data_IF_390598225536
#
_entry.id   IF_390598225536
#
_cell.length_a   1.000
_cell.length_b   1.000
_cell.length_c   1.000
_cell.angle_alpha   90.00
_cell.angle_beta   90.00
_cell.angle_gamma   90.00
#
_symmetry.space_group_name_H-M   'P 1'
#
loop_
_entity.id
_entity.type
_entity.pdbx_description
1 polymer ?
#
# COMPACT_ATOMS: atom_id res chain seq x y z
N UNK A 1 -10.74 -24.14 -30.24
CA UNK A 1 -10.28 -24.11 -29.02
C UNK A 1 -9.98 -22.67 -28.52
N UNK A 2 -10.63 -21.75 -27.71
CA UNK A 2 -9.96 -20.13 -27.73
C UNK A 2 -8.82 -20.45 -26.36
N UNK A 3 -8.22 -19.64 -26.29
CA UNK A 3 -7.32 -19.49 -25.14
C UNK A 3 -7.58 -18.40 -24.76
N UNK A 4 -8.27 -18.98 -23.77
CA UNK A 4 -8.81 -17.75 -22.58
C UNK A 4 -6.91 -17.29 -21.97
N UNK A 5 -8.08 -15.41 -22.28
CA UNK A 5 -6.95 -14.82 -22.02
C UNK A 5 -7.01 -14.31 -20.46
N UNK A 6 -5.74 -14.37 -19.50
CA UNK A 6 -6.08 -14.49 -17.93
C UNK A 6 -6.26 -13.23 -17.67
N UNK A 7 -7.49 -12.70 -17.77
CA UNK A 7 -7.96 -10.97 -17.47
C UNK A 7 -6.89 -10.68 -16.30
N UNK A 8 -6.24 -10.07 -16.61
CA UNK A 8 -4.97 -9.15 -15.63
C UNK A 8 -5.78 -7.83 -15.30
N UNK A 9 -7.08 -7.81 -14.88
CA UNK A 9 -8.15 -6.82 -14.11
C UNK A 9 -7.10 -6.38 -12.71
N UNK A 10 -6.75 -5.43 -12.75
CA UNK A 10 -6.38 -5.03 -11.39
C UNK A 10 -7.73 -5.29 -10.15
N UNK A 11 -7.75 -6.23 -9.05
CA UNK A 11 -8.37 -6.14 -8.48
C UNK A 11 -8.16 -6.73 -7.39
N UNK A 12 -8.90 -6.71 -5.99
CA UNK A 12 -8.11 -7.39 -4.61
C UNK A 12 -8.88 -8.49 -4.66
N UNK A 13 -8.33 -9.62 -3.18
CA UNK A 13 -8.56 -10.67 -3.04
C UNK A 13 -9.60 -10.83 -2.34
N UNK A 14 -10.23 -12.05 -3.17
CA UNK A 14 -11.95 -12.00 -2.27
C UNK A 14 -12.33 -12.19 -1.13
N UNK A 15 -11.15 -12.49 -0.28
CA UNK A 15 -10.76 -12.78 1.02
C UNK A 15 -11.03 -11.34 2.17
N UNK A 16 -10.76 -10.19 1.06
CA UNK A 16 -11.29 -8.63 1.86
C UNK A 16 -13.12 -8.45 1.35
N UNK A 17 -13.65 -8.93 0.85
CA UNK A 17 -14.95 -8.79 0.25
C UNK A 17 -15.54 -9.45 1.63
N UNK A 18 -14.78 -10.84 2.01
CA UNK A 18 -15.76 -12.04 2.83
C UNK A 18 -15.61 -11.27 4.00
N UNK A 19 -14.37 -10.44 4.47
CA UNK A 19 -14.00 -9.02 5.95
C UNK A 19 -15.28 -8.90 5.84
N UNK A 20 -15.53 -7.83 4.45
CA UNK A 20 -16.32 -6.95 5.12
C UNK A 20 -18.07 -7.71 5.06
N UNK A 21 -18.74 -8.99 4.26
CA UNK A 21 -19.82 -9.32 5.05
C UNK A 21 -19.81 -9.71 6.28
N UNK A 22 -18.42 -10.46 7.10
CA UNK A 22 -18.52 -10.76 8.43
C UNK A 22 -18.55 -9.32 9.59
N UNK A 23 -18.26 -8.16 8.78
CA UNK A 23 -18.42 -7.08 9.79
C UNK A 23 -20.12 -6.98 9.51
N UNK A 24 -20.92 -6.91 8.09
CA UNK A 24 -21.79 -6.67 8.18
C UNK A 24 -23.43 -6.96 8.75
N UNK A 25 -22.33 -8.57 9.49
CA UNK A 25 -23.12 -9.24 10.47
C UNK A 25 -23.75 -8.28 11.70
N UNK A 26 -23.19 -7.17 11.93
CA UNK A 26 -23.08 -6.36 13.17
C UNK A 26 -24.84 -5.49 13.19
N UNK A 27 -25.05 -5.35 11.94
CA UNK A 27 -26.32 -4.93 11.35
C UNK A 27 -27.17 -5.89 11.14
N UNK A 28 -26.78 -6.93 11.00
CA UNK A 28 -28.15 -8.04 10.48
C UNK A 28 -28.38 -7.86 9.06
N UNK A 29 -27.53 -7.46 8.40
CA UNK A 29 -27.49 -7.53 7.07
C UNK A 29 -27.42 -9.00 6.33
N UNK A 30 -28.50 -9.43 5.49
CA UNK A 30 -28.32 -10.68 5.23
C UNK A 30 -26.99 -10.37 3.78
N UNK A 31 -26.16 -11.83 4.07
CA UNK A 31 -24.75 -11.61 3.15
C UNK A 31 -25.81 -11.53 1.51
N UNK A 32 -26.40 -12.34 1.25
CA UNK A 32 -27.03 -12.00 -0.16
C UNK A 32 -27.49 -10.55 -0.83
N UNK A 33 -27.80 -9.54 0.33
CA UNK A 33 -28.33 -8.32 0.02
C UNK A 33 -26.80 -7.59 -0.83
N UNK A 34 -26.21 -7.84 0.09
CA UNK A 34 -24.98 -7.38 -0.17
C UNK A 34 -24.28 -8.24 -1.70
N UNK A 35 -24.16 -8.87 -2.10
CA UNK A 35 -23.67 -9.96 -3.12
C UNK A 35 -23.92 -10.10 -4.36
N UNK A 36 -25.58 -10.40 -4.01
CA UNK A 36 -26.31 -10.50 -5.43
C UNK A 36 -26.98 -9.43 -6.48
N UNK A 37 -26.48 -7.90 -6.76
CA UNK A 37 -26.32 -7.08 -7.39
C UNK A 37 -25.16 -6.90 -8.17
N UNK A 38 -23.94 -8.18 -7.57
CA UNK A 38 -22.38 -8.13 -8.30
C UNK A 38 -22.25 -9.73 -8.55
N UNK A 39 -23.62 -10.46 -8.66
CA UNK A 39 -23.22 -11.61 -9.27
C UNK A 39 -22.30 -12.38 -8.45
N UNK A 40 -22.16 -12.15 -7.06
CA UNK A 40 -21.50 -12.74 -6.21
C UNK A 40 -21.74 -13.70 -5.27
N UNK A 41 -22.07 -14.62 -5.03
CA UNK A 41 -21.95 -15.74 -3.50
C UNK A 41 -20.12 -15.81 -3.03
N UNK A 42 -20.76 -16.39 -1.73
CA UNK A 42 -19.45 -16.53 -1.07
C UNK A 42 -18.93 -17.72 -1.43
N UNK A 43 -19.26 -18.78 -1.98
CA UNK A 43 -18.85 -19.87 -2.47
C UNK A 43 -18.04 -19.35 -3.87
N UNK A 44 -17.07 -18.19 -3.56
CA UNK A 44 -16.23 -18.35 -4.62
C UNK A 44 -14.96 -18.86 -5.61
N UNK A 45 -14.71 -18.74 -6.53
CA UNK A 45 -13.88 -20.14 -7.26
C UNK A 45 -12.31 -20.23 -6.69
N UNK A 46 -12.49 -21.56 -6.16
CA UNK A 46 -10.87 -21.97 -5.49
C UNK A 46 -9.57 -21.90 -6.26
N UNK A 47 -10.15 -20.95 -7.28
CA UNK A 47 -8.64 -20.50 -7.88
C UNK A 47 -7.79 -20.29 -6.57
N UNK A 48 -5.96 -20.24 -7.14
CA UNK A 48 -5.33 -19.91 -5.82
C UNK A 48 -5.43 -18.61 -5.07
N UNK A 49 -6.09 -17.83 -5.81
CA UNK A 49 -6.63 -16.57 -5.13
C UNK A 49 -7.32 -15.60 -6.00
N UNK A 50 -8.92 -15.80 -6.17
CA UNK A 50 -9.59 -14.98 -6.75
C UNK A 50 -9.62 -13.67 -6.62
N UNK A 51 -9.85 -12.69 -7.41
CA UNK A 51 -9.51 -11.15 -7.22
C UNK A 51 -11.32 -10.84 -7.86
N UNK A 52 -11.37 -9.94 -6.84
CA UNK A 52 -12.67 -9.37 -7.62
C UNK A 52 -12.00 -7.60 -8.14
N UNK A 53 -12.72 -7.12 -9.48
CA UNK A 53 -12.33 -6.13 -10.07
C UNK A 53 -12.54 -4.99 -9.30
N UNK A 54 -11.64 -3.77 -9.05
CA UNK A 54 -12.22 -2.51 -7.98
C UNK A 54 -13.10 -2.13 -8.12
N UNK A 55 -13.96 -1.65 -9.27
CA UNK A 55 -14.84 -1.28 -9.56
C UNK A 55 -16.26 -2.14 -8.78
N UNK A 56 -16.07 -3.11 -8.83
CA UNK A 56 -16.87 -4.39 -8.09
C UNK A 56 -16.68 -3.91 -6.57
N UNK A 57 -15.68 -3.88 -6.13
CA UNK A 57 -15.05 -3.96 -4.54
C UNK A 57 -15.70 -2.45 -4.25
N UNK A 58 -15.55 -1.25 -4.87
CA UNK A 58 -16.26 0.28 -4.79
C UNK A 58 -17.54 0.00 -5.02
N UNK A 59 -18.25 -0.86 -5.85
CA UNK A 59 -19.76 -0.64 -5.47
C UNK A 59 -20.10 -1.68 -4.41
N UNK A 60 -19.51 -2.91 -3.91
CA UNK A 60 -19.65 -3.71 -2.36
C UNK A 60 -19.62 -2.82 -1.08
N UNK A 61 -18.78 -1.48 -1.62
CA UNK A 61 -18.32 -0.94 -0.61
C UNK A 61 -19.64 0.56 -0.13
N UNK A 62 -19.84 0.92 -1.03
CA UNK A 62 -20.39 2.18 -1.36
C UNK A 62 -22.02 1.08 -0.78
N UNK A 63 -22.77 0.11 -1.67
CA UNK A 63 -23.75 -0.71 -0.54
C UNK A 63 -23.78 -0.81 0.79
N UNK A 64 -22.53 -1.23 1.25
CA UNK A 64 -22.25 -1.99 2.34
C UNK A 64 -22.46 -0.91 3.17
N UNK A 65 -22.04 0.67 2.92
CA UNK A 65 -22.30 2.03 3.27
C UNK A 65 -23.49 2.36 3.31
N UNK A 66 -24.49 2.13 2.24
CA UNK A 66 -25.81 2.56 1.83
C UNK A 66 -26.80 1.73 3.07
N UNK A 67 -26.32 0.59 3.13
CA UNK A 67 -27.24 -0.45 3.84
C UNK A 67 -26.68 0.18 5.79
N UNK A 68 -25.69 -0.02 6.13
CA UNK A 68 -25.10 0.59 7.46
C UNK A 68 -25.88 2.12 7.82
N UNK A 69 -25.39 2.62 7.59
CA UNK A 69 -25.89 4.43 7.58
C UNK A 69 -24.37 4.62 8.27
N UNK A 70 -23.40 3.75 8.07
CA UNK A 70 -22.57 3.99 9.32
C UNK A 70 -21.07 4.44 8.71
N UNK A 71 -20.70 5.48 8.70
CA UNK A 71 -19.52 5.87 7.91
C UNK A 71 -18.21 5.30 8.51
N UNK A 72 -18.44 5.02 10.31
CA UNK A 72 -17.24 4.43 10.73
C UNK A 72 -16.89 2.67 10.24
N UNK A 73 -17.46 2.23 9.37
CA UNK A 73 -17.52 1.08 8.93
C UNK A 73 -16.14 0.16 8.30
N UNK A 74 -15.54 1.62 8.00
CA UNK A 74 -14.31 1.31 7.40
C UNK A 74 -12.77 0.68 8.53
N UNK A 75 -13.04 1.54 10.19
CA UNK A 75 -12.99 1.45 11.49
C UNK A 75 -13.09 0.03 11.96
N UNK A 76 -14.88 -0.64 11.56
CA UNK A 76 -14.91 -1.97 11.87
C UNK A 76 -14.11 -3.10 11.08
N UNK A 77 -14.13 -3.22 9.89
CA UNK A 77 -13.03 -3.25 8.89
C UNK A 77 -11.77 -3.83 9.58
N UNK A 78 -11.10 -2.52 9.72
CA UNK A 78 -9.57 -2.95 10.55
C UNK A 78 -9.85 -3.74 11.69
N UNK A 79 -10.51 -3.04 12.57
CA UNK A 79 -10.55 -4.08 14.34
C UNK A 79 -10.51 -5.63 13.61
N UNK A 80 -11.25 -6.22 12.66
CA UNK A 80 -12.00 -7.53 12.62
C UNK A 80 -10.47 -7.83 11.36
N UNK A 81 -9.50 -6.88 11.31
CA UNK A 81 -8.58 -7.47 10.02
C UNK A 81 -7.84 -8.38 10.93
N UNK A 82 -7.52 -9.80 10.24
CA UNK A 82 -6.09 -10.74 10.62
C UNK A 82 -5.24 -11.11 9.76
N UNK A 83 -3.78 -11.32 10.44
CA UNK A 83 -3.07 -11.60 9.85
C UNK A 83 -3.11 -13.00 8.49
N UNK A 84 -4.62 -13.82 8.33
CA UNK A 84 -5.04 -14.89 8.21
C UNK A 84 -5.32 -14.40 6.77
N UNK A 85 -6.08 -12.89 7.38
CA UNK A 85 -6.84 -12.41 5.75
C UNK A 85 -5.93 -11.85 4.70
N UNK A 86 -4.55 -11.84 4.90
CA UNK A 86 -3.29 -11.78 4.21
C UNK A 86 -2.78 -12.80 3.58
N UNK A 87 -3.14 -14.12 3.77
CA UNK A 87 -2.76 -15.12 3.28
C UNK A 87 -1.23 -15.39 3.58
N UNK A 88 -0.27 -15.67 2.62
CA UNK A 88 1.10 -16.02 3.20
C UNK A 88 1.81 -14.98 3.28
N UNK A 89 1.47 -13.61 3.28
CA UNK A 89 2.16 -12.06 3.98
C UNK A 89 2.25 -12.39 5.23
N UNK A 90 0.40 -12.71 5.42
CA UNK A 90 0.44 -12.64 7.14
C UNK A 90 1.10 -13.84 7.38
N UNK A 91 0.49 -14.65 6.91
CA UNK A 91 2.14 -15.99 7.82
C UNK A 91 3.32 -15.66 7.81
N UNK A 92 4.03 -15.23 6.93
CA UNK A 92 4.81 -14.96 7.03
C UNK A 92 5.41 -13.55 8.17
N UNK A 93 4.74 -12.92 7.59
CA UNK A 93 5.02 -11.66 9.20
C UNK A 93 4.71 -12.25 10.70
N UNK A 94 3.70 -13.00 11.11
CA UNK A 94 3.73 -13.88 11.81
C UNK A 94 4.50 -14.42 12.56
N UNK A 95 5.08 -15.29 11.65
CA UNK A 95 6.25 -15.94 12.01
C UNK A 95 7.37 -16.14 12.17
N UNK A 96 7.90 -14.31 11.68
CA UNK A 96 9.24 -13.43 11.24
C UNK A 96 9.86 -13.21 13.03
N UNK A 97 10.65 -13.26 13.27
CA UNK A 97 11.77 -13.49 14.26
C UNK A 97 11.69 -11.78 15.69
N UNK A 98 11.27 -10.73 14.04
CA UNK A 98 10.79 -9.31 15.11
C UNK A 98 9.66 -8.88 14.06
N UNK A 99 9.58 -7.62 15.10
CA UNK A 99 8.47 -6.72 14.10
C UNK A 99 9.30 -6.05 13.41
N UNK A 100 10.46 -5.62 13.23
CA UNK A 100 11.20 -4.95 11.58
C UNK A 100 11.39 -6.38 10.53
N UNK A 101 11.16 -7.49 10.76
CA UNK A 101 11.55 -8.25 9.85
C UNK A 101 10.02 -8.59 9.51
N UNK A 102 8.87 -8.14 10.33
CA UNK A 102 7.68 -8.64 9.82
C UNK A 102 7.09 -7.04 9.04
N UNK A 103 7.17 -6.19 9.11
CA UNK A 103 7.19 -4.89 8.33
C UNK A 103 7.92 -5.22 7.16
N UNK A 104 9.49 -5.14 7.43
CA UNK A 104 10.11 -5.71 5.40
C UNK A 104 9.02 -6.75 4.72
N UNK A 105 8.61 -7.52 5.23
CA UNK A 105 8.22 -8.66 4.33
C UNK A 105 6.99 -8.11 4.12
N UNK A 106 6.01 -7.57 5.34
CA UNK A 106 4.76 -6.66 4.16
C UNK A 106 5.50 -5.38 3.90
N UNK A 107 6.23 -4.57 3.63
CA UNK A 107 6.57 -3.87 2.76
C UNK A 107 7.24 -4.38 1.03
N UNK A 108 7.47 -5.62 1.09
CA UNK A 108 8.10 -6.18 0.04
C UNK A 108 6.59 -6.73 -1.07
N UNK A 109 5.39 -7.37 -0.04
CA UNK A 109 4.42 -7.98 -0.40
C UNK A 109 3.45 -7.77 -0.84
N UNK A 110 3.09 -6.33 0.10
CA UNK A 110 2.08 -5.80 0.06
C UNK A 110 0.90 -5.96 -1.03
N UNK A 111 1.94 -5.70 -2.05
CA UNK A 111 0.94 -5.69 -3.53
C UNK A 111 0.44 -6.38 -4.11
N UNK A 112 1.28 -8.15 -3.30
CA UNK A 112 0.33 -9.46 -3.76
C UNK A 112 -1.24 -8.71 -3.15
N UNK A 113 -1.40 -8.25 -2.19
CA UNK A 113 -2.93 -8.36 -2.16
C UNK A 113 -3.38 -6.95 -2.30
N UNK A 114 -3.01 -5.96 -1.86
CA UNK A 114 -3.28 -4.64 -2.22
C UNK A 114 -2.77 -4.03 -2.91
N UNK A 115 -3.45 -4.26 -4.50
CA UNK A 115 -2.74 -3.55 -5.94
C UNK A 115 -2.91 -1.90 -5.63
N UNK A 116 -1.99 -1.26 -5.90
CA UNK A 116 -1.84 0.25 -5.87
C UNK A 116 -1.61 0.59 -4.52
N UNK A 117 -1.26 0.12 -3.62
CA UNK A 117 -0.43 0.38 -1.98
C UNK A 117 0.93 -0.25 -1.68
N UNK A 118 1.57 0.70 -1.17
CA UNK A 118 2.87 0.62 -0.94
C UNK A 118 3.14 0.85 0.52
N UNK A 119 3.40 0.31 1.73
CA UNK A 119 4.14 0.42 3.13
C UNK A 119 5.52 0.64 2.47
N UNK A 120 6.18 1.65 3.60
CA UNK A 120 7.29 2.12 3.34
C UNK A 120 7.92 2.21 5.03
N UNK A 121 8.59 1.89 5.71
CA UNK A 121 9.39 1.54 6.82
C UNK A 121 10.54 2.47 7.10
N UNK A 122 10.58 3.33 8.10
CA UNK A 122 11.51 4.75 7.99
C UNK A 122 11.80 4.37 9.36
N UNK A 123 13.51 4.51 9.54
CA UNK A 123 13.50 4.90 11.21
C UNK A 123 14.40 6.16 11.64
N UNK A 124 14.48 6.78 12.22
CA UNK A 124 14.12 8.07 12.51
C UNK A 124 14.60 8.01 14.13
N UNK A 125 15.88 7.78 14.45
CA UNK A 125 16.78 7.88 15.73
C UNK A 125 15.79 7.16 16.71
N UNK A 126 15.10 7.39 17.59
CA UNK A 126 14.23 6.72 18.83
C UNK A 126 13.21 6.44 18.08
N UNK A 127 13.14 7.24 16.95
CA UNK A 127 11.15 6.69 16.57
C UNK A 127 11.35 6.11 15.52
N UNK A 128 10.13 5.16 15.02
CA UNK A 128 10.09 4.46 13.65
C UNK A 128 8.58 5.28 13.03
N UNK A 129 8.50 5.38 11.82
CA UNK A 129 7.67 5.81 10.72
C UNK A 129 7.13 4.66 10.18
N UNK A 130 6.16 4.12 10.38
CA UNK A 130 5.09 3.28 9.22
C UNK A 130 4.22 4.26 8.32
N UNK A 131 4.51 4.30 6.83
CA UNK A 131 4.19 5.02 5.94
C UNK A 131 3.32 4.07 4.91
N UNK A 132 1.63 4.56 5.06
CA UNK A 132 0.89 3.92 3.98
C UNK A 132 0.69 4.66 2.92
N UNK A 133 1.47 4.90 1.71
CA UNK A 133 0.82 5.00 0.59
C UNK A 133 0.25 4.42 -0.60
N UNK A 134 -0.59 5.29 -1.42
CA UNK A 134 -1.93 4.53 -2.12
C UNK A 134 -1.81 5.33 -3.50
N UNK A 135 -1.58 4.87 -4.66
CA UNK A 135 -1.98 5.18 -6.11
C UNK A 135 -3.39 5.27 -6.23
N UNK A 136 -4.47 4.01 -5.52
CA UNK A 136 -5.87 4.00 -5.88
C UNK A 136 -6.48 5.88 -5.56
N UNK A 137 -6.99 5.91 -6.72
CA UNK A 137 -7.92 7.17 -6.34
C UNK A 137 -9.27 7.56 -6.54
N UNK A 138 -10.17 6.31 -6.57
CA UNK A 138 -10.98 5.87 -6.41
C UNK A 138 -12.15 5.74 -5.39
N UNK A 139 -12.86 6.88 -5.00
CA UNK A 139 -14.04 7.13 -3.51
C UNK A 139 -14.79 6.12 -4.04
N UNK A 140 -15.41 6.07 -2.65
CA UNK A 140 -15.34 5.81 -1.25
C UNK A 140 -14.05 4.88 -1.12
N UNK A 141 -14.02 3.70 -2.04
CA UNK A 141 -12.92 2.88 -1.41
C UNK A 141 -11.74 3.57 -1.06
N UNK A 142 -11.24 4.47 -1.72
CA UNK A 142 -9.67 4.82 -1.26
C UNK A 142 -9.45 5.06 0.28
N UNK A 143 -10.64 5.56 0.60
CA UNK A 143 -10.19 6.79 2.10
C UNK A 143 -11.16 4.93 3.16
N UNK A 144 -11.82 4.61 2.93
CA UNK A 144 -12.25 3.33 3.44
C UNK A 144 -10.86 2.34 3.26
N UNK A 145 -10.06 1.88 2.32
CA UNK A 145 -8.93 0.71 2.23
C UNK A 145 -8.11 1.68 3.41
N UNK A 146 -7.84 3.08 3.29
CA UNK A 146 -6.50 3.66 3.91
C UNK A 146 -6.94 3.64 5.59
N UNK A 147 -9.05 3.73 6.24
CA UNK A 147 -8.69 3.96 7.35
C UNK A 147 -8.41 2.37 7.38
N UNK A 148 -9.02 1.71 7.02
CA UNK A 148 -9.11 -0.10 7.68
C UNK A 148 -7.93 -0.91 7.79
N UNK A 149 -6.91 -0.34 6.79
CA UNK A 149 -5.19 -0.50 6.91
C UNK A 149 -4.40 -0.33 8.58
N UNK A 150 -4.81 1.10 8.55
CA UNK A 150 -4.59 1.73 9.17
C UNK A 150 -4.53 1.26 10.70
N UNK A 151 -5.84 0.83 10.67
CA UNK A 151 -6.38 0.12 11.95
C UNK A 151 -5.81 -0.94 12.30
N UNK A 152 -5.76 -1.46 11.05
CA UNK A 152 -5.54 -3.52 11.13
C UNK A 152 -4.19 -3.54 11.09
N UNK A 153 -3.12 -2.70 10.82
CA UNK A 153 -1.80 -2.86 10.90
C UNK A 153 -1.63 -2.78 12.09
N UNK A 154 -2.40 -1.66 13.21
CA UNK A 154 -2.44 -1.46 14.78
C UNK A 154 -2.99 -2.88 15.60
N UNK A 155 -3.41 -3.18 14.87
CA UNK A 155 -4.24 -4.51 16.16
C UNK A 155 -3.27 -5.72 15.56
N UNK A 156 -2.96 -5.84 14.32
CA UNK A 156 -2.22 -6.99 14.22
C UNK A 156 -0.55 -6.97 14.67
N UNK A 157 -0.13 -5.32 15.16
CA UNK A 157 1.32 -5.57 15.66
C UNK A 157 0.63 -5.88 17.03
N UNK A 158 -0.17 -5.87 17.57
CA UNK A 158 -0.15 -6.00 18.96
C UNK A 158 -0.69 -7.60 19.14
N UNK A 159 -1.38 -8.28 18.23
CA UNK A 159 -1.59 -9.63 18.16
C UNK A 159 -0.40 -10.26 18.10
N UNK A 160 0.66 -10.21 16.95
CA UNK A 160 2.17 -10.83 16.75
C UNK A 160 2.87 -10.68 18.19
N UNK A 161 3.15 -9.55 18.23
CA UNK A 161 3.86 -9.46 19.63
C UNK A 161 3.33 -9.57 21.20
N UNK A 162 2.02 -9.49 21.04
CA UNK A 162 1.42 -10.04 22.25
C UNK A 162 1.54 -8.74 23.19
N UNK A 163 1.99 -7.76 22.81
CA UNK A 163 2.11 -6.44 23.53
C UNK A 163 1.25 -5.47 23.31
N UNK A 164 1.27 -4.51 24.12
CA UNK A 164 0.24 -2.91 23.84
C UNK A 164 1.03 -1.97 23.12
N UNK A 165 1.46 -2.07 21.91
CA UNK A 165 2.17 -1.02 21.18
C UNK A 165 1.95 0.24 21.06
N UNK A 166 2.20 1.44 21.97
CA UNK A 166 1.68 3.16 21.66
C UNK A 166 2.22 3.58 20.97
N UNK A 167 1.17 4.61 19.88
CA UNK A 167 1.99 5.28 19.01
C UNK A 167 0.77 6.64 18.73
N UNK A 168 0.93 6.89 17.40
CA UNK A 168 0.10 8.13 16.89
C UNK A 168 0.02 7.58 15.78
N UNK A 169 -0.82 7.66 15.30
CA UNK A 169 -1.71 7.17 13.33
C UNK A 169 -2.09 8.88 13.13
N UNK A 170 -1.05 9.41 11.57
CA UNK A 170 -1.48 10.34 11.01
C UNK A 170 -2.79 9.28 9.53
N UNK A 171 -3.66 9.86 9.21
CA UNK A 171 -4.26 9.57 8.66
C UNK A 171 -5.10 11.37 7.52
N UNK A 172 -4.50 10.86 6.10
CA UNK A 172 -5.62 11.97 5.49
C UNK A 172 -6.50 12.29 5.11
N UNK A 173 -7.35 10.72 5.82
CA UNK A 173 -8.78 11.42 5.02
C UNK A 173 -9.40 12.11 6.18
N UNK A 174 -10.04 13.37 5.46
CA UNK A 174 -11.06 14.53 6.37
C UNK A 174 -11.88 14.21 7.42
N UNK A 175 -11.54 15.33 8.17
CA UNK A 175 -12.31 14.83 9.79
C UNK A 175 -13.76 14.29 9.73
N UNK A 176 -14.09 13.45 10.32
CA UNK A 176 -15.66 13.39 10.03
C UNK A 176 -16.36 13.71 11.96
N UNK A 177 -17.20 14.03 12.40
CA UNK A 177 -17.55 13.83 13.60
C UNK A 177 -18.07 12.73 13.87
N UNK A 178 -18.25 11.64 13.22
CA UNK A 178 -18.50 10.63 13.63
C UNK A 178 -17.49 9.38 13.71
N UNK A 179 -15.93 10.29 13.60
CA UNK A 179 -14.98 9.29 13.97
C UNK A 179 -14.26 9.29 15.02
N UNK A 180 -15.33 10.37 16.01
CA UNK A 180 -14.76 10.74 17.94
C UNK A 180 -14.64 9.41 17.78
N UNK A 181 -15.43 8.50 17.72
CA UNK A 181 -15.64 7.20 18.82
C UNK A 181 -14.25 6.17 18.54
N UNK A 182 -13.73 6.83 17.38
CA UNK A 182 -12.69 5.47 16.62
C UNK A 182 -11.02 6.18 17.16
N UNK A 183 -11.41 7.27 17.56
CA UNK A 183 -9.78 7.89 17.67
C UNK A 183 -8.74 7.02 18.76
N UNK A 184 -9.78 6.22 19.73
CA UNK A 184 -9.22 5.91 20.88
C UNK A 184 -9.10 4.04 20.23
N UNK A 185 -10.02 3.61 19.42
CA UNK A 185 -9.68 2.19 18.93
C UNK A 185 -8.57 1.58 19.45
N UNK A 186 -7.24 1.82 18.99
CA UNK A 186 -5.70 1.05 19.19
C UNK A 186 -5.36 2.09 20.25
N UNK A 187 -4.25 2.16 20.87
CA UNK A 187 -3.29 2.43 21.69
C UNK A 187 -2.50 3.80 21.13
N UNK A 188 -3.09 4.22 20.89
CA UNK A 188 -2.23 5.09 19.37
C UNK A 188 -3.78 6.45 19.34
N UNK A 189 -3.43 7.37 18.93
CA UNK A 189 -3.61 8.59 19.14
C UNK A 189 -3.82 8.95 17.61
N UNK A 190 -5.04 8.33 16.77
CA UNK A 190 -5.32 8.82 15.58
C UNK A 190 -5.59 10.27 15.23
N UNK A 191 -5.05 11.00 14.39
CA UNK A 191 -5.30 12.50 13.45
C UNK A 191 -5.33 12.35 12.11
N UNK A 192 -6.78 12.91 12.14
CA UNK A 192 -7.39 12.68 10.61
C UNK A 192 -7.04 14.04 9.84
N UNK A 193 -7.28 14.36 8.47
CA UNK A 193 -6.88 15.55 7.33
C UNK A 193 -5.13 15.91 7.60
N UNK A 194 -4.61 14.93 8.01
CA UNK A 194 -3.01 15.06 7.77
C UNK A 194 -2.84 14.90 6.43
N UNK A 195 -1.34 15.56 5.92
CA UNK A 195 -1.00 15.38 4.74
C UNK A 195 -0.63 13.81 4.15
N UNK A 196 -0.29 12.89 4.78
CA UNK A 196 0.38 11.39 5.16
C UNK A 196 -0.48 10.63 5.80
N UNK A 197 -0.28 9.33 5.54
CA UNK A 197 -0.65 8.04 6.40
C UNK A 197 0.15 7.49 7.11
N UNK A 198 0.60 7.54 8.18
CA UNK A 198 1.80 6.90 8.95
C UNK A 198 1.26 6.81 10.39
N UNK A 199 1.80 5.69 10.89
CA UNK A 199 1.93 5.57 12.05
C UNK A 199 3.74 5.68 13.04
N UNK A 200 3.66 5.96 13.50
CA UNK A 200 4.25 6.54 14.42
C UNK A 200 4.92 5.58 16.01
N UNK A 201 5.57 5.36 15.68
CA UNK A 201 6.21 4.51 17.18
C UNK A 201 7.26 4.59 17.86
N UNK A 202 7.92 3.95 18.98
CA UNK A 202 9.12 4.06 19.15
C UNK A 202 10.04 3.07 18.42
N UNK A 203 11.33 3.21 17.90
CA UNK A 203 12.13 2.25 17.29
C UNK A 203 12.85 1.32 18.11
N UNK A 204 12.27 0.79 19.63
CA UNK A 204 12.73 -0.19 20.03
C UNK A 204 11.35 -0.98 19.89
N UNK A 205 10.53 -1.18 19.51
CA UNK A 205 9.32 -1.85 19.18
C UNK A 205 9.88 -2.81 17.58
N UNK A 206 10.60 -2.64 16.91
CA UNK A 206 11.38 -2.73 15.48
C UNK A 206 11.85 -4.29 16.07
N UNK A 207 12.61 -4.16 17.85
CA UNK A 207 13.64 -5.31 18.31
C UNK A 207 12.58 -6.48 18.86
N UNK A 208 11.55 -6.27 19.35
CA UNK A 208 10.62 -6.91 19.77
C UNK A 208 10.33 -8.27 18.72
N UNK A 209 10.69 -8.88 19.67
CA UNK A 209 10.51 -10.67 18.94
C UNK A 209 8.78 -11.43 19.04
N UNK A 210 8.70 -11.92 18.23
CA UNK A 210 7.23 -12.00 17.84
C UNK A 210 7.11 -13.59 18.67
N UNK A 211 5.80 -13.31 19.06
CA UNK A 211 5.30 -14.63 19.71
C UNK A 211 5.24 -16.18 19.25
N UNK A 212 5.03 -15.75 17.48
CA UNK A 212 4.83 -17.65 16.84
C UNK A 212 6.06 -17.38 15.73
N UNK A 213 7.18 -16.96 16.57
CA UNK A 213 8.56 -16.79 15.63
C UNK A 213 9.12 -18.04 15.03
N UNK A 214 8.89 -18.25 14.45
CA UNK A 214 9.61 -19.92 13.71
C UNK A 214 10.15 -19.78 11.88
N UNK A 215 11.42 -19.65 12.26
CA UNK A 215 12.48 -19.36 10.78
C UNK A 215 12.09 -20.54 9.54
N UNK A 216 11.64 -21.49 10.22
CA UNK A 216 11.93 -22.44 8.61
C UNK A 216 9.95 -22.01 8.17
N UNK A 217 8.91 -22.00 9.25
CA UNK A 217 8.02 -21.46 8.43
C UNK A 217 7.61 -20.01 7.84
N UNK A 218 8.41 -19.39 8.30
CA UNK A 218 8.64 -17.73 7.77
C UNK A 218 9.07 -18.21 6.24
N UNK A 219 10.47 -18.80 6.33
CA UNK A 219 10.79 -19.28 4.89
C UNK A 219 10.09 -19.96 3.71
N UNK A 220 9.14 -20.45 3.96
CA UNK A 220 8.05 -21.39 3.40
C UNK A 220 7.12 -20.16 3.11
N UNK A 221 6.85 -19.33 3.85
CA UNK A 221 5.46 -18.26 3.75
C UNK A 221 6.00 -17.28 2.50
N UNK A 222 7.80 -17.13 2.37
CA UNK A 222 8.26 -16.36 1.82
C UNK A 222 7.92 -16.91 0.56
N UNK A 223 8.86 -18.40 0.32
CA UNK A 223 9.31 -18.67 -0.89
C UNK A 223 7.20 -19.12 -2.15
N UNK A 224 6.47 -19.00 -0.85
CA UNK A 224 5.04 -19.12 -1.55
C UNK A 224 4.64 -17.48 -1.76
N UNK A 225 4.65 -16.42 -1.61
CA UNK A 225 4.65 -15.28 -1.66
C UNK A 225 5.85 -14.99 -3.16
N UNK A 226 6.68 -15.98 -3.11
CA UNK A 226 7.60 -15.18 -4.70
C UNK A 226 6.69 -16.25 -5.51
N UNK A 227 6.61 -17.27 -5.00
CA UNK A 227 5.50 -18.24 -6.64
C UNK A 227 4.31 -17.24 -6.54
N UNK A 228 3.65 -16.77 -6.06
CA UNK A 228 2.20 -15.91 -5.79
C UNK A 228 2.89 -14.61 -6.82
N UNK A 229 3.80 -13.83 -6.76
CA UNK A 229 4.13 -12.92 -7.68
C UNK A 229 4.83 -13.26 -8.99
N UNK A 230 5.18 -14.50 -8.71
CA UNK A 230 5.59 -15.09 -10.70
C UNK A 230 4.08 -15.32 -11.12
N UNK A 231 3.51 -15.81 -10.50
CA UNK A 231 2.41 -16.27 -11.31
C UNK A 231 1.08 -14.75 -11.44
N UNK A 232 0.81 -13.72 -10.90
CA UNK A 232 0.15 -13.08 -10.79
C UNK A 232 1.14 -11.31 -11.99
N UNK A 233 2.18 -12.21 -12.67
CA UNK A 233 3.07 -11.28 -13.16
C UNK A 233 3.88 -9.94 -12.27
N UNK A 234 3.33 -9.72 -11.35
CA UNK A 234 4.28 -8.81 -10.59
C UNK A 234 5.65 -9.32 -9.95
N UNK A 235 5.73 -10.46 -10.20
CA UNK A 235 7.38 -11.01 -9.95
C UNK A 235 8.18 -10.04 -10.97
N UNK A 236 7.84 -9.31 -11.03
CA UNK A 236 9.64 -8.17 -11.28
C UNK A 236 10.96 -7.93 -10.72
N UNK A 237 11.59 -8.92 -10.42
CA UNK A 237 12.67 -8.79 -9.98
C UNK A 237 13.53 -7.90 -10.62
N UNK A 238 13.36 -8.77 -11.79
CA UNK A 238 14.21 -7.13 -13.07
C UNK A 238 13.73 -6.16 -12.92
N UNK A 239 12.45 -5.38 -12.68
CA UNK A 239 12.13 -4.51 -12.55
C UNK A 239 12.35 -4.01 -11.49
N UNK A 240 12.11 -4.36 -10.07
CA UNK A 240 12.80 -4.28 -9.10
C UNK A 240 13.98 -3.46 -9.30
N UNK A 241 14.54 -4.63 -9.33
CA UNK A 241 16.30 -4.05 -9.57
C UNK A 241 16.49 -3.13 -10.50
N UNK A 242 16.05 -2.77 -11.71
CA UNK A 242 15.81 -1.43 -12.18
C UNK A 242 15.49 -0.56 -11.52
N UNK A 243 14.76 -0.26 -10.68
CA UNK A 243 13.96 0.81 -9.63
C UNK A 243 14.93 0.57 -8.72
N UNK A 244 15.53 -0.44 -8.10
CA UNK A 244 16.98 0.42 -7.04
C UNK A 244 18.14 0.69 -7.82
N UNK A 245 18.13 0.60 -9.04
CA UNK A 245 19.34 1.21 -9.77
C UNK A 245 19.45 2.47 -9.98
N UNK A 246 18.00 3.18 -10.60
CA UNK A 246 17.59 4.41 -10.83
C UNK A 246 18.02 5.18 -9.85
N UNK A 247 17.55 4.84 -8.61
CA UNK A 247 18.15 6.03 -7.64
C UNK A 247 18.97 6.07 -6.85
N UNK A 248 19.78 6.22 -6.29
CA UNK A 248 21.20 6.34 -4.98
C UNK A 248 21.60 7.86 -4.61
N UNK A 249 21.40 7.32 -3.03
CA UNK A 249 21.33 8.60 -2.66
C UNK A 249 22.32 9.75 -2.80
N UNK A 250 23.91 8.99 -3.42
CA UNK A 250 24.82 9.77 -3.49
C UNK A 250 25.10 9.99 -5.07
N UNK A 251 24.12 9.79 -5.56
CA UNK A 251 24.22 10.35 -7.47
C UNK A 251 22.86 10.82 -8.05
N UNK A 252 21.49 10.02 -7.04
CA UNK A 252 20.81 11.00 -7.36
C UNK A 252 19.83 9.96 -8.34
N UNK A 253 19.10 10.75 -9.42
CA UNK A 253 18.36 9.85 -10.05
C UNK A 253 19.44 9.73 -11.96
N UNK A 254 19.36 8.45 -11.93
CA UNK A 254 20.01 7.72 -13.03
C UNK A 254 19.63 7.57 -14.30
N UNK A 255 19.94 7.74 -15.41
CA UNK A 255 19.97 7.65 -16.77
C UNK A 255 19.49 6.13 -17.15
N UNK A 256 19.16 5.37 -18.49
CA UNK A 256 18.94 4.09 -18.78
C UNK A 256 20.18 3.50 -18.86
N UNK A 257 21.39 4.76 -19.43
CA UNK A 257 22.67 3.75 -20.35
C UNK A 257 23.68 3.42 -18.71
N UNK A 258 23.63 4.32 -18.01
CA UNK A 258 24.33 3.84 -16.51
C UNK A 258 23.63 2.83 -15.58
N UNK A 259 22.11 2.45 -15.41
CA UNK A 259 21.94 1.41 -14.92
C UNK A 259 21.77 0.20 -15.96
N UNK A 260 21.70 0.26 -17.48
CA UNK A 260 22.10 -0.95 -18.27
C UNK A 260 23.07 -1.34 -18.29
N UNK A 261 24.07 -0.39 -17.84
CA UNK A 261 25.78 -0.76 -17.79
C UNK A 261 25.62 -1.67 -16.44
N UNK A 262 25.06 -1.07 -15.05
CA UNK A 262 25.04 -1.61 -13.75
C UNK A 262 24.70 -3.15 -14.15
N UNK A 263 23.31 -3.40 -14.61
CA UNK A 263 23.12 -4.64 -15.07
C UNK A 263 23.61 -5.66 -16.18
N UNK A 264 24.82 -5.25 -16.78
CA UNK A 264 26.04 -6.20 -17.96
C UNK A 264 24.58 -6.33 -19.12
N UNK A 265 24.15 -4.99 -19.45
CA UNK A 265 22.97 -5.66 -20.91
C UNK A 265 23.10 -3.95 -21.29
N UNK A 266 22.70 -4.08 -22.90
CA UNK A 266 22.04 -3.05 -23.59
C UNK A 266 20.90 -2.52 -23.10
N UNK A 267 21.04 -1.14 -23.58
CA UNK A 267 19.63 -0.17 -23.44
C UNK A 267 18.64 -0.60 -24.31
N UNK A 268 19.10 -1.19 -25.56
CA UNK A 268 18.20 -1.50 -26.28
C UNK A 268 17.29 -3.12 -25.39
N UNK A 269 18.25 -4.31 -24.53
CA UNK A 269 18.20 -5.16 -23.54
C UNK A 269 17.16 -4.78 -22.76
N UNK A 270 17.25 -3.72 -21.61
CA UNK A 270 16.76 -3.74 -21.09
C UNK A 270 15.43 -3.08 -21.60
N UNK A 271 15.28 -2.17 -22.04
CA UNK A 271 14.05 -1.71 -22.54
C UNK A 271 13.14 -2.57 -23.36
N UNK A 272 13.28 -3.78 -24.17
CA UNK A 272 12.86 -4.94 -24.69
C UNK A 272 12.08 -5.72 -23.14
N UNK A 273 13.03 -5.69 -22.34
CA UNK A 273 12.45 -6.16 -21.27
C UNK A 273 11.88 -5.85 -20.33
N UNK A 274 11.81 -4.83 -19.87
CA UNK A 274 10.79 -3.92 -19.28
C UNK A 274 9.36 -3.90 -19.88
N UNK A 275 9.58 -3.71 -21.57
CA UNK A 275 8.16 -4.04 -21.87
C UNK A 275 7.28 -5.24 -22.19
N UNK A 276 8.32 -6.23 -22.46
CA UNK A 276 7.82 -8.08 -21.41
C UNK A 276 7.31 -7.75 -20.36
N UNK A 277 7.69 -7.16 -19.49
CA UNK A 277 6.78 -6.91 -18.00
C UNK A 277 6.02 -5.37 -17.91
N UNK A 278 5.42 -4.99 -19.37
CA UNK A 278 3.98 -4.41 -19.38
C UNK A 278 4.66 -3.13 -18.57
N UNK A 279 6.64 -2.76 -18.35
CA UNK A 279 6.36 -1.15 -18.28
C UNK A 279 7.43 -0.51 -19.01
N UNK A 280 7.64 0.58 -18.82
CA UNK A 280 9.39 0.99 -19.42
C UNK A 280 9.68 1.93 -18.49
N UNK A 281 11.06 2.33 -18.83
CA UNK A 281 12.15 3.03 -17.70
C UNK A 281 11.49 4.32 -17.51
N UNK A 282 11.26 4.83 -18.67
CA UNK A 282 10.13 6.17 -18.12
C UNK A 282 9.45 6.08 -17.16
N UNK A 283 8.22 5.11 -17.15
CA UNK A 283 7.32 5.01 -16.19
C UNK A 283 7.92 4.83 -15.07
N UNK A 284 8.84 4.19 -15.10
CA UNK A 284 9.36 3.36 -13.25
C UNK A 284 10.42 5.13 -12.87
N UNK A 285 11.50 5.13 -13.76
CA UNK A 285 11.69 7.08 -13.16
C UNK A 285 10.35 7.77 -13.17
N UNK A 286 9.62 7.96 -13.69
CA UNK A 286 8.62 8.73 -13.21
C UNK A 286 8.09 8.76 -11.88
N UNK A 287 7.72 7.68 -11.42
CA UNK A 287 7.30 7.24 -10.57
C UNK A 287 7.93 7.69 -9.60
N UNK A 288 9.14 7.19 -9.31
CA UNK A 288 10.39 7.26 -8.15
C UNK A 288 10.21 8.57 -8.12
N UNK A 289 10.07 9.33 -9.22
CA UNK A 289 10.52 11.00 -9.18
C UNK A 289 9.09 11.42 -8.40
N UNK A 290 8.15 11.13 -8.67
CA UNK A 290 6.60 11.61 -7.87
C UNK A 290 6.78 11.25 -6.58
N UNK A 291 7.34 10.08 -6.23
CA UNK A 291 7.70 9.81 -5.03
C UNK A 291 8.34 10.73 -3.76
N UNK A 292 9.25 10.71 -4.62
CA UNK A 292 10.70 11.58 -3.57
C UNK A 292 10.67 13.39 -3.78
N UNK A 293 9.28 13.74 -5.09
CA UNK A 293 8.94 14.86 -5.19
C UNK A 293 8.04 15.33 -3.69
N UNK A 294 6.91 14.46 -3.75
CA UNK A 294 5.74 14.49 -2.10
C UNK A 294 6.70 14.83 -1.32
N UNK A 295 7.51 13.80 -1.37
CA UNK A 295 8.54 13.79 0.17
C UNK A 295 9.47 14.88 0.67
N UNK A 296 9.74 15.46 -0.76
CA UNK A 296 10.57 16.80 -0.71
C UNK A 296 10.11 18.16 -0.57
N UNK A 297 8.51 17.96 -0.85
CA UNK A 297 7.58 18.89 -0.60
C UNK A 297 7.14 19.32 0.67
N UNK A 298 6.87 18.00 1.24
CA UNK A 298 6.52 17.70 3.05
C UNK A 298 7.35 18.78 3.66
N UNK A 299 8.69 19.00 3.48
CA UNK A 299 9.65 19.82 4.29
C UNK A 299 9.45 21.21 3.82
N UNK A 300 9.15 21.74 4.59
CA UNK A 300 9.13 23.48 4.34
C UNK A 300 10.25 24.19 4.05
N UNK A 301 11.28 23.35 4.43
CA UNK A 301 12.35 24.24 4.17
C UNK A 301 12.84 23.83 2.90
N UNK A 302 12.47 23.01 2.11
CA UNK A 302 12.82 23.03 0.69
C UNK A 302 12.14 23.72 -0.31
N UNK A 303 12.94 24.60 -1.17
CA UNK A 303 12.04 25.17 -2.07
C UNK A 303 12.55 24.63 -3.41
N UNK A 304 11.38 25.31 -3.57
CA UNK A 304 11.06 24.43 -5.85
C UNK A 304 12.12 24.30 -6.37
N UNK A 305 13.07 24.91 -6.55
CA UNK A 305 14.01 25.03 -7.46
C UNK A 305 15.33 24.23 -6.30
N UNK A 306 15.49 23.17 -5.80
CA UNK A 306 16.24 22.82 -4.82
C UNK A 306 15.59 21.17 -5.31
N UNK A 307 14.65 21.38 -5.13
CA UNK A 307 13.14 19.93 -5.25
C UNK A 307 13.44 19.79 -7.00
N UNK A 308 13.45 20.51 -7.90
CA UNK A 308 13.77 20.33 -9.05
C UNK A 308 14.99 19.33 -9.41
N UNK A 309 15.98 20.56 -8.99
CA UNK A 309 17.55 19.82 -8.99
C UNK A 309 17.99 18.27 -8.60
N UNK A 310 17.56 18.26 -7.02
CA UNK A 310 17.67 16.99 -6.41
C UNK A 310 16.60 15.92 -7.09
N UNK A 311 15.46 16.19 -8.09
CA UNK A 311 14.75 15.43 -9.20
C UNK A 311 15.68 15.29 -10.30
N UNK A 312 16.88 16.02 -10.72
CA UNK A 312 17.44 15.68 -12.16
C UNK A 312 16.48 16.56 -12.87
N UNK A 313 15.48 17.52 -13.06
CA UNK A 313 15.03 18.73 -13.65
C UNK A 313 16.38 19.85 -13.67
N UNK A 314 16.73 20.01 -15.47
CA UNK A 314 16.96 21.27 -15.48
C UNK A 314 16.65 22.64 -15.21
N UNK A 315 15.29 23.08 -14.69
CA UNK A 315 14.45 24.31 -14.40
C UNK A 315 13.14 23.31 -13.09
N UNK A 316 12.75 24.51 -12.84
CA UNK A 316 11.48 24.27 -12.21
C UNK A 316 10.24 24.57 -12.96
N UNK A 317 10.26 24.91 -14.35
CA UNK A 317 9.16 24.78 -15.03
C UNK A 317 8.72 23.24 -15.15
N UNK A 318 9.54 22.78 -15.55
CA UNK A 318 10.03 21.10 -16.31
C UNK A 318 9.45 20.18 -15.01
N UNK A 319 9.66 20.37 -13.53
CA UNK A 319 9.24 20.06 -12.73
C UNK A 319 8.01 20.27 -12.62
N UNK A 320 7.30 21.35 -12.32
CA UNK A 320 6.00 22.08 -11.93
C UNK A 320 5.25 21.11 -13.21
N UNK A 321 5.43 21.55 -14.54
CA UNK A 321 4.83 20.31 -15.52
C UNK A 321 4.67 19.11 -15.29
N UNK A 322 5.73 18.32 -14.99
CA UNK A 322 5.63 16.94 -14.67
C UNK A 322 4.96 16.50 -13.46
N UNK A 323 5.01 17.33 -12.17
CA UNK A 323 4.47 17.34 -11.04
C UNK A 323 2.95 17.53 -11.01
N UNK A 324 2.57 18.28 -12.13
CA UNK A 324 0.92 18.37 -12.28
C UNK A 324 0.45 17.59 -12.60
N UNK A 325 1.47 16.63 -14.24
CA UNK A 325 0.82 15.45 -14.83
C UNK A 325 0.89 14.69 -13.63
N UNK A 326 1.71 14.13 -12.71
CA UNK A 326 1.55 13.30 -12.23
C UNK A 326 0.08 13.16 -10.61
N UNK A 327 -0.20 14.69 -11.14
CA UNK A 327 -0.96 14.41 -9.37
C UNK A 327 -2.24 15.60 -9.92
N UNK A 328 -1.84 15.85 -10.88
CA UNK A 328 -3.15 16.73 -10.85
C UNK A 328 -2.96 18.15 -10.77
N UNK A 329 -2.51 18.80 -9.44
CA UNK A 329 -2.00 19.84 -8.92
C UNK A 329 -0.84 20.84 -9.22
N UNK A 330 -0.46 21.65 -8.92
CA UNK A 330 0.68 22.15 -8.68
C UNK A 330 1.43 21.86 -7.60
N UNK A 331 3.06 22.02 -7.89
CA UNK A 331 3.95 21.91 -6.43
C UNK A 331 3.78 23.04 -5.15
N UNK A 332 3.14 24.13 -5.44
CA UNK A 332 2.95 24.93 -4.54
C UNK A 332 1.34 24.93 -4.29
N UNK A 333 0.51 24.53 -4.97
CA UNK A 333 -1.02 24.51 -4.48
C UNK A 333 -0.87 23.12 -3.68
N UNK A 334 -0.27 22.00 -3.84
CA UNK A 334 -0.16 20.99 -3.38
C UNK A 334 0.69 21.38 -2.10
N UNK A 335 1.35 22.14 -1.92
CA UNK A 335 2.32 22.15 -0.87
C UNK A 335 1.33 23.06 0.61
N UNK A 336 0.19 23.80 0.08
CA UNK A 336 -0.63 24.26 0.33
C UNK A 336 -1.88 24.12 0.83
N UNK A 337 -1.85 22.66 -0.03
CA UNK A 337 -3.20 21.87 0.33
C UNK A 337 -2.97 20.52 0.17
N UNK A 338 -1.92 19.41 0.96
CA UNK A 338 -1.88 18.29 0.86
C UNK A 338 -2.79 17.82 0.45
N UNK A 339 -3.85 17.63 0.42
CA UNK A 339 -4.88 17.18 0.26
C UNK A 339 -5.72 17.55 -0.89
N UNK A 340 -5.03 18.16 -2.05
CA UNK A 340 -5.69 18.36 -2.88
C UNK A 340 -6.24 17.26 -3.94
N UNK A 341 -7.98 17.35 -3.91
CA UNK A 341 -8.94 17.21 -4.88
C UNK A 341 -8.65 15.14 -5.32
#
# INVERSE_FOLDING_TARGET
MSRSATDTTPGLPAAYALLVLDVLKRWHIAEETLLEPFGLTRQMPTAPTPRIPLDTVNGLYEQALALTGEPGLPFYIGMQMKLSSHGFIGFAAMTADTVAQALELAERFISLRLMGFALRLVRDGDRAHLYLDTAVTQQPLRDAAVAALMVGLGQMAQVITGETLYGEADIDIPENPRFEEFRYILPAQIKFGQSCNRISFDAAYLDLPLVMADAASMQLAVEQCERELVAIGLHNRFVRQVRELIYREDEGFRGVEAVAGDLHMSERTLKRQLALEGTTFTDILEDLRRQKAILLLDDPRQNQERIAEQLGYSDVANFNRAFKRWTGTTPGLYRRNPSGS
#
